data_IF_187074408684
#
_entry.id   IF_187074408684
#
_cell.length_a   1.000
_cell.length_b   1.000
_cell.length_c   1.000
_cell.angle_alpha   90.00
_cell.angle_beta   90.00
_cell.angle_gamma   90.00
#
_symmetry.space_group_name_H-M   'P 1'
#
loop_
_entity.id
_entity.type
_entity.pdbx_description
1 polymer ?
#
# COMPACT_ATOMS: atom_id res chain seq x y z
N UNK A 1 1.76 75.96 -43.46
CA UNK A 1 1.48 76.09 -42.04
C UNK A 1 1.00 74.60 -42.04
N UNK A 2 1.40 73.54 -41.40
CA UNK A 2 1.20 72.58 -40.44
C UNK A 2 1.54 71.04 -40.71
N UNK A 3 3.38 71.39 -41.01
CA UNK A 3 4.57 70.51 -41.01
C UNK A 3 4.90 70.68 -38.98
N UNK A 4 3.93 71.19 -38.35
CA UNK A 4 4.75 71.95 -36.60
C UNK A 4 3.53 70.98 -35.66
N UNK A 5 3.02 69.76 -36.01
CA UNK A 5 1.80 68.84 -35.23
C UNK A 5 2.71 67.46 -35.13
N UNK A 6 3.87 67.70 -35.90
CA UNK A 6 4.42 65.89 -35.83
C UNK A 6 5.74 66.06 -34.97
N UNK A 7 6.07 66.76 -34.51
CA UNK A 7 7.69 67.38 -33.45
C UNK A 7 7.11 66.82 -32.54
N UNK A 8 6.06 67.19 -31.44
CA UNK A 8 5.81 67.27 -30.23
C UNK A 8 5.32 65.78 -29.61
N UNK A 9 5.11 64.81 -30.77
CA UNK A 9 4.45 63.49 -30.17
C UNK A 9 5.79 62.71 -30.79
N UNK A 10 7.12 62.93 -30.71
CA UNK A 10 8.42 63.02 -31.11
C UNK A 10 9.46 62.95 -29.81
N UNK A 11 9.44 64.03 -29.12
CA UNK A 11 10.21 64.01 -27.80
C UNK A 11 9.37 63.53 -26.58
N UNK A 12 8.13 62.98 -26.68
CA UNK A 12 7.22 62.28 -25.45
C UNK A 12 7.72 61.14 -25.63
N UNK A 13 8.60 60.22 -26.26
CA UNK A 13 8.95 59.01 -26.78
C UNK A 13 10.49 58.97 -26.10
N UNK A 14 11.27 59.84 -25.83
CA UNK A 14 12.61 60.28 -25.67
C UNK A 14 12.93 60.09 -24.41
N UNK A 15 12.23 60.94 -22.92
CA UNK A 15 12.20 60.96 -21.96
C UNK A 15 11.37 59.88 -21.23
N UNK A 16 11.42 59.05 -21.15
CA UNK A 16 11.02 57.44 -20.59
C UNK A 16 11.62 56.37 -20.80
N UNK A 17 13.31 56.99 -20.98
CA UNK A 17 14.38 56.19 -21.54
C UNK A 17 16.01 55.87 -20.37
N UNK A 18 15.78 57.22 -19.34
CA UNK A 18 16.57 57.25 -18.34
C UNK A 18 16.45 57.40 -17.03
N UNK A 19 15.43 56.38 -16.44
CA UNK A 19 15.73 56.15 -15.03
C UNK A 19 15.33 54.47 -14.75
N UNK A 20 16.15 53.50 -14.82
CA UNK A 20 16.00 52.29 -14.12
C UNK A 20 17.44 51.22 -14.72
N UNK A 21 18.10 51.66 -14.34
CA UNK A 21 19.83 50.94 -13.97
C UNK A 21 19.63 50.39 -12.89
N UNK A 22 18.56 50.32 -12.84
CA UNK A 22 18.99 49.06 -11.28
C UNK A 22 19.70 47.70 -11.70
N UNK A 23 20.82 48.38 -10.97
CA UNK A 23 22.03 47.17 -10.45
C UNK A 23 21.21 46.24 -9.98
N UNK A 24 20.95 45.65 -10.67
CA UNK A 24 20.72 43.91 -10.48
C UNK A 24 21.54 43.26 -9.54
N UNK A 25 21.94 43.43 -8.52
CA UNK A 25 23.20 42.68 -7.67
C UNK A 25 22.68 41.46 -8.00
N UNK A 26 23.49 40.33 -8.28
CA UNK A 26 23.41 38.69 -8.37
C UNK A 26 22.92 38.34 -7.14
N UNK A 27 21.68 38.41 -6.50
CA UNK A 27 20.97 37.81 -5.81
C UNK A 27 21.74 36.40 -6.00
N UNK A 28 22.81 35.79 -5.23
CA UNK A 28 23.09 34.26 -5.20
C UNK A 28 22.44 34.06 -4.15
N UNK A 29 21.32 33.55 -4.58
CA UNK A 29 20.63 32.51 -3.33
C UNK A 29 21.61 31.47 -3.07
N UNK A 30 22.23 31.79 -1.49
CA UNK A 30 22.69 30.32 -1.02
C UNK A 30 22.07 29.95 -0.75
N UNK A 31 22.54 28.36 -1.32
CA UNK A 31 21.13 27.08 -1.52
C UNK A 31 21.34 26.88 0.23
N UNK A 32 19.71 26.90 0.88
CA UNK A 32 19.32 26.90 2.04
C UNK A 32 19.83 25.96 2.69
N UNK A 33 20.30 25.83 3.81
CA UNK A 33 21.36 25.16 4.72
C UNK A 33 20.10 24.18 5.20
N UNK A 34 18.86 24.09 5.19
CA UNK A 34 17.76 23.31 5.78
C UNK A 34 17.35 22.28 4.60
N UNK A 35 17.55 22.48 3.40
CA UNK A 35 17.35 21.67 2.27
C UNK A 35 18.92 20.52 1.84
N UNK A 36 19.88 20.86 2.66
CA UNK A 36 21.04 19.59 2.43
C UNK A 36 20.94 18.80 3.57
N UNK A 37 20.38 18.76 4.71
CA UNK A 37 19.78 17.92 5.98
C UNK A 37 19.11 17.25 5.35
N UNK A 38 17.99 17.79 5.29
CA UNK A 38 16.36 16.75 4.42
C UNK A 38 17.20 15.86 3.13
N UNK A 39 18.03 16.63 2.55
CA UNK A 39 18.39 15.49 1.59
C UNK A 39 19.53 14.36 1.61
N UNK A 40 20.06 14.71 2.99
CA UNK A 40 20.79 13.90 3.04
C UNK A 40 19.92 12.37 4.00
N UNK A 41 19.33 13.16 4.93
CA UNK A 41 18.56 12.39 5.82
C UNK A 41 17.52 11.13 4.74
N UNK A 42 16.76 11.93 3.81
CA UNK A 42 16.74 11.34 2.54
C UNK A 42 17.14 10.14 1.76
N UNK A 43 18.43 10.61 1.49
CA UNK A 43 19.64 9.94 0.83
C UNK A 43 19.70 8.45 1.82
N UNK A 44 19.72 8.68 2.83
CA UNK A 44 20.24 7.87 3.95
C UNK A 44 18.65 6.91 4.11
N UNK A 45 17.85 6.91 3.67
CA UNK A 45 16.49 6.37 4.30
C UNK A 45 16.52 5.70 3.29
N UNK A 46 16.33 5.73 1.74
CA UNK A 46 16.99 5.24 0.66
C UNK A 46 17.39 4.24 0.68
N UNK A 47 18.68 4.62 1.17
CA UNK A 47 19.92 3.28 1.34
C UNK A 47 19.80 2.41 2.03
N UNK A 48 19.10 2.65 3.29
CA UNK A 48 19.02 1.77 4.43
C UNK A 48 17.76 1.04 3.34
N UNK A 49 17.29 1.96 2.56
CA UNK A 49 15.51 0.80 1.91
C UNK A 49 16.39 -0.12 0.67
N UNK A 50 17.11 0.11 0.39
CA UNK A 50 18.24 -0.26 -0.71
C UNK A 50 18.71 -1.26 -0.26
N UNK A 51 19.61 -1.13 0.86
CA UNK A 51 19.95 -2.48 1.64
C UNK A 51 19.32 -3.38 1.77
N UNK A 52 18.11 -3.08 2.63
CA UNK A 52 17.28 -4.02 3.07
C UNK A 52 15.70 -3.65 2.44
N UNK A 53 15.99 -4.18 1.05
CA UNK A 53 14.85 -3.73 -0.22
C UNK A 53 13.51 -4.46 0.70
N UNK A 54 13.58 -5.97 0.91
CA UNK A 54 12.25 -6.42 1.38
C UNK A 54 12.13 -6.28 3.03
N UNK A 55 12.70 -5.26 3.57
CA UNK A 55 12.35 -5.20 5.22
C UNK A 55 12.39 -6.29 5.79
N UNK A 56 13.89 -7.01 5.33
CA UNK A 56 14.04 -8.48 6.51
C UNK A 56 14.05 -8.22 8.17
N UNK A 57 14.70 -7.17 8.65
CA UNK A 57 15.40 -6.72 9.38
C UNK A 57 13.46 -6.22 10.59
N UNK A 58 12.51 -5.77 10.02
CA UNK A 58 11.38 -5.28 10.93
C UNK A 58 10.79 -6.22 11.38
N UNK A 59 10.84 -7.45 11.41
CA UNK A 59 10.39 -8.06 12.29
C UNK A 59 11.59 -9.48 12.57
N UNK A 60 12.45 -9.21 12.33
CA UNK A 60 13.75 -9.98 13.13
C UNK A 60 13.67 -9.99 14.68
N UNK A 61 13.73 -9.41 15.25
CA UNK A 61 13.07 -9.38 16.76
C UNK A 61 12.23 -10.29 16.81
N UNK A 62 11.03 -9.60 16.61
CA UNK A 62 9.59 -9.99 17.26
C UNK A 62 9.60 -11.35 16.44
N UNK A 63 9.91 -12.05 15.65
CA UNK A 63 9.96 -13.24 14.80
C UNK A 63 11.00 -14.13 15.80
N UNK A 64 12.27 -13.72 16.25
CA UNK A 64 12.70 -14.41 17.44
C UNK A 64 12.03 -14.48 19.22
N UNK A 65 11.04 -13.45 19.36
CA UNK A 65 10.70 -13.79 20.79
C UNK A 65 9.07 -14.51 20.17
N UNK A 66 8.89 -15.04 19.31
CA UNK A 66 7.65 -15.66 18.90
C UNK A 66 7.96 -17.46 19.83
N UNK A 67 7.25 -17.59 20.72
CA UNK A 67 6.90 -18.90 21.74
C UNK A 67 7.18 -20.06 20.75
N UNK A 68 7.72 -21.27 20.92
CA UNK A 68 7.48 -22.43 20.88
C UNK A 68 5.89 -22.42 20.60
N UNK A 69 4.94 -23.71 19.34
CA UNK A 69 3.52 -23.35 18.79
C UNK A 69 3.73 -24.53 20.29
N UNK A 70 1.98 -24.28 21.15
CA UNK A 70 1.72 -25.34 21.84
C UNK A 70 1.12 -26.14 21.29
N UNK A 71 0.87 -27.31 22.22
CA UNK A 71 0.09 -28.40 21.32
C UNK A 71 -1.11 -28.50 20.30
N UNK A 72 -1.68 -27.51 21.06
CA UNK A 72 -3.17 -27.44 20.62
C UNK A 72 -3.41 -26.07 19.97
N UNK A 73 -2.22 -25.16 19.80
CA UNK A 73 -2.29 -23.81 19.17
C UNK A 73 -2.12 -23.45 18.09
N UNK A 74 -3.38 -23.25 17.03
CA UNK A 74 -4.14 -22.63 15.90
C UNK A 74 -3.75 -21.74 15.59
N UNK A 75 -2.05 -21.52 15.17
CA UNK A 75 -1.58 -20.77 15.11
C UNK A 75 -1.58 -20.35 13.81
N UNK A 76 -2.14 -18.84 12.91
CA UNK A 76 -2.04 -17.87 12.05
C UNK A 76 -1.66 -17.05 11.95
N UNK A 77 -0.57 -17.04 11.00
CA UNK A 77 -0.02 -15.94 10.02
C UNK A 77 -0.31 -14.76 8.99
N UNK A 78 -0.78 -13.73 9.17
CA UNK A 78 -0.77 -13.16 8.16
C UNK A 78 -0.08 -12.01 7.82
N UNK A 79 0.22 -12.44 6.38
CA UNK A 79 0.87 -12.27 5.27
C UNK A 79 0.40 -11.31 4.57
N UNK A 80 1.09 -9.40 4.36
CA UNK A 80 0.16 -8.87 3.37
C UNK A 80 1.02 -7.26 3.46
N UNK A 81 0.54 -5.94 3.13
CA UNK A 81 0.75 -4.92 2.67
C UNK A 81 0.27 -3.46 4.19
N UNK A 82 0.63 -2.89 3.76
CA UNK A 82 -0.30 -1.73 4.63
C UNK A 82 -1.76 -1.95 5.14
N UNK A 83 -2.81 -2.81 4.32
CA UNK A 83 -3.78 -2.95 4.97
C UNK A 83 -3.52 -4.34 5.91
N UNK A 84 -2.53 -4.83 6.20
CA UNK A 84 -2.57 -5.50 7.22
C UNK A 84 -1.85 -4.97 8.48
N UNK A 85 -0.75 -4.44 8.16
CA UNK A 85 0.15 -3.69 9.13
C UNK A 85 -0.19 -2.67 9.88
N UNK A 86 -1.26 -1.95 9.18
CA UNK A 86 -1.94 -1.05 10.09
C UNK A 86 -3.25 -1.26 10.91
N UNK A 87 -3.29 -2.64 11.14
CA UNK A 87 -5.13 -3.43 11.51
C UNK A 87 -4.18 -3.56 13.25
N UNK A 88 -3.00 -2.79 13.54
CA UNK A 88 -2.65 -2.85 15.18
C UNK A 88 -2.62 -1.07 15.41
N UNK A 89 -2.83 -0.30 14.32
CA UNK A 89 -2.89 0.47 14.68
C UNK A 89 -4.32 1.07 15.21
N UNK A 90 -3.63 2.12 16.60
CA UNK A 90 -4.91 2.76 17.30
C UNK A 90 -5.77 3.57 16.07
N UNK A 91 -7.45 2.89 17.32
CA UNK A 91 -8.87 3.11 16.23
C UNK A 91 -9.31 1.64 15.91
N UNK A 92 -8.12 1.13 15.28
CA UNK A 92 -8.75 0.15 14.28
C UNK A 92 -9.47 -1.01 15.24
N UNK A 93 -9.25 -1.53 16.10
CA UNK A 93 -10.23 -2.11 17.16
C UNK A 93 -9.43 -3.51 17.61
N UNK A 94 -7.99 -3.30 17.35
CA UNK A 94 -6.99 -4.27 17.23
C UNK A 94 -7.06 -5.48 16.35
N UNK A 95 -5.55 -6.37 16.81
CA UNK A 95 -5.49 -6.82 15.47
C UNK A 95 -6.42 -8.61 16.31
N UNK A 96 -7.35 -9.19 16.38
CA UNK A 96 -7.87 -10.55 16.69
C UNK A 96 -7.11 -10.59 18.13
N UNK A 97 -7.96 -9.50 19.39
CA UNK A 97 -7.34 -9.82 20.74
C UNK A 97 -7.68 -11.48 21.34
N UNK A 98 -6.90 -12.27 21.92
CA UNK A 98 -6.66 -13.36 22.48
C UNK A 98 -6.46 -14.43 21.48
N UNK A 99 -6.20 -14.45 20.04
CA UNK A 99 -6.20 -15.56 19.52
C UNK A 99 -4.33 -15.28 19.13
N UNK A 100 -4.15 -16.86 18.68
CA UNK A 100 -2.45 -16.76 18.58
C UNK A 100 -2.10 -16.36 16.84
N UNK A 101 -2.85 -15.31 16.51
CA UNK A 101 -3.15 -14.81 15.29
C UNK A 101 -1.49 -13.98 15.26
N UNK A 102 -0.86 -13.70 14.16
CA UNK A 102 0.20 -13.12 13.86
C UNK A 102 0.53 -11.98 12.93
N UNK A 103 0.63 -10.71 13.38
CA UNK A 103 0.62 -9.88 11.89
C UNK A 103 2.03 -9.75 12.00
N UNK A 104 1.82 -9.90 10.07
CA UNK A 104 3.62 -9.90 8.93
C UNK A 104 3.18 -9.12 8.05
N UNK A 105 1.98 -7.81 8.43
CA UNK A 105 1.81 -6.38 7.61
C UNK A 105 3.06 -5.81 7.47
N UNK A 106 3.48 -4.94 6.01
CA UNK A 106 4.29 -4.30 5.81
C UNK A 106 4.03 -3.37 5.32
N UNK A 107 3.70 -1.72 5.41
CA UNK A 107 3.35 -0.79 4.76
C UNK A 107 4.07 -0.22 3.41
N UNK A 108 3.85 -0.11 2.29
CA UNK A 108 4.16 0.04 1.12
C UNK A 108 4.73 -1.36 0.41
N UNK A 109 4.63 -2.39 0.73
CA UNK A 109 5.36 -3.64 0.33
C UNK A 109 4.42 -4.28 -1.14
N UNK A 110 5.08 -4.35 -1.82
CA UNK A 110 4.72 -5.39 -3.39
C UNK A 110 5.05 -6.81 -2.92
N UNK A 111 3.96 -7.56 -3.89
CA UNK A 111 3.89 -9.16 -3.83
C UNK A 111 5.60 -9.79 -4.14
N UNK A 112 6.52 -9.46 -4.19
CA UNK A 112 8.04 -9.17 -4.83
C UNK A 112 8.86 -9.33 -3.29
N UNK A 113 8.46 -8.04 -2.72
CA UNK A 113 9.52 -8.27 -1.12
C UNK A 113 8.66 -9.53 -0.19
N UNK A 114 6.98 -9.88 -0.01
CA UNK A 114 6.71 -10.69 0.49
C UNK A 114 6.94 -11.81 0.40
N UNK A 115 7.13 -12.61 -0.90
CA UNK A 115 7.66 -13.67 -1.64
C UNK A 115 9.28 -13.82 -0.77
N UNK A 116 10.06 -12.70 -0.71
CA UNK A 116 11.43 -12.65 0.10
C UNK A 116 11.55 -13.23 1.29
N UNK A 117 10.33 -12.28 2.06
CA UNK A 117 10.32 -12.80 3.56
C UNK A 117 9.54 -13.97 4.20
N UNK A 118 8.57 -13.98 3.06
CA UNK A 118 8.05 -15.02 3.25
C UNK A 118 8.58 -16.32 3.89
N UNK A 119 9.67 -16.78 3.90
CA UNK A 119 10.49 -17.75 4.93
C UNK A 119 10.74 -17.18 6.10
N UNK A 120 11.25 -15.97 6.62
CA UNK A 120 11.28 -15.74 8.13
C UNK A 120 10.12 -15.40 8.81
N UNK A 121 9.21 -14.76 7.75
CA UNK A 121 7.65 -13.99 8.37
C UNK A 121 7.07 -15.05 8.15
N UNK A 122 7.05 -15.94 7.45
CA UNK A 122 5.73 -17.24 8.05
C UNK A 122 6.54 -18.57 8.20
N UNK A 123 6.77 -19.01 7.03
CA UNK A 123 7.62 -20.66 7.60
C UNK A 123 8.19 -20.48 8.40
N UNK A 124 9.03 -19.94 9.04
CA UNK A 124 9.92 -20.36 10.27
C UNK A 124 8.89 -20.12 11.63
N UNK A 125 7.46 -19.15 11.71
CA UNK A 125 6.57 -19.42 12.79
C UNK A 125 5.77 -20.45 12.56
N UNK A 126 5.90 -21.41 11.64
CA UNK A 126 5.24 -22.97 11.25
C UNK A 126 3.84 -22.47 11.96
N UNK A 127 2.51 -21.55 11.09
CA UNK A 127 1.49 -21.86 11.23
C UNK A 127 0.89 -22.89 10.99
N UNK A 128 -0.41 -23.16 11.25
CA UNK A 128 -1.29 -24.14 10.84
C UNK A 128 -2.07 -23.43 9.53
N UNK A 129 -1.97 -21.90 9.64
CA UNK A 129 -2.30 -21.01 8.36
C UNK A 129 -1.98 -20.09 8.45
N UNK A 130 -2.12 -19.46 6.57
CA UNK A 130 -1.39 -17.78 6.24
C UNK A 130 -2.49 -17.68 6.45
N UNK A 131 -2.99 -16.40 5.86
CA UNK A 131 -3.58 -15.68 5.25
C UNK A 131 -2.72 -14.14 4.51
N UNK A 132 -3.16 -14.28 3.14
CA UNK A 132 -2.57 -13.85 2.26
C UNK A 132 -2.90 -12.82 1.55
N UNK A 133 -3.16 -11.44 1.71
CA UNK A 133 -3.71 -10.26 1.01
C UNK A 133 -2.63 -9.21 0.90
N UNK A 134 -2.15 -9.20 -0.45
CA UNK A 134 -0.88 -8.77 -1.35
C UNK A 134 -1.35 -8.80 -2.60
N UNK A 135 -0.59 -7.58 -3.46
CA UNK A 135 -0.75 -7.07 -4.95
C UNK A 135 -1.80 -4.84 -4.99
N UNK A 136 -1.78 -4.80 -3.89
CA UNK A 136 -2.66 -3.35 -4.20
C UNK A 136 -1.27 -2.36 -4.35
N UNK A 137 0.09 -2.86 -3.88
CA UNK A 137 1.20 -1.33 -4.24
C UNK A 137 1.51 -2.19 -5.52
N UNK A 138 1.52 -3.33 -6.10
CA UNK A 138 2.07 -3.96 -7.47
C UNK A 138 1.37 -3.22 -8.32
N UNK A 139 0.13 -2.85 -8.18
CA UNK A 139 -0.65 -2.37 -9.33
C UNK A 139 -0.68 -0.35 -9.02
N UNK A 140 -0.10 -0.35 -8.00
CA UNK A 140 0.36 1.12 -7.37
C UNK A 140 1.60 1.49 -8.17
N UNK A 141 2.60 0.57 -8.27
CA UNK A 141 3.69 0.76 -8.61
C UNK A 141 3.99 0.94 -10.32
N UNK A 142 2.91 0.13 -10.98
CA UNK A 142 2.94 0.01 -12.14
C UNK A 142 1.95 0.02 -13.21
N UNK A 143 1.11 1.29 -12.80
CA UNK A 143 -0.48 1.09 -13.14
C UNK A 143 -0.64 1.82 -14.84
N UNK A 144 0.27 1.49 -15.37
CA UNK A 144 0.58 1.80 -16.78
C UNK A 144 0.47 -0.18 -17.35
N UNK A 145 1.25 -0.64 -16.63
CA UNK A 145 1.32 -1.91 -16.76
C UNK A 145 0.11 -3.03 -16.17
N UNK A 146 -0.49 -3.55 -17.76
CA UNK A 146 -1.63 -4.48 -17.48
C UNK A 146 -0.85 -5.97 -17.40
N UNK A 147 0.07 -5.76 -16.94
CA UNK A 147 1.00 -7.57 -16.61
C UNK A 147 0.76 -7.36 -14.80
N UNK A 148 -0.26 -8.60 -14.69
CA UNK A 148 -1.20 -8.78 -13.31
C UNK A 148 0.17 -10.13 -13.43
N UNK A 149 0.90 -10.81 -14.45
CA UNK A 149 1.51 -11.90 -14.10
C UNK A 149 2.82 -12.21 -13.14
N UNK A 150 3.81 -10.83 -13.16
CA UNK A 150 4.12 -11.09 -11.94
C UNK A 150 3.86 -11.16 -10.66
N UNK A 151 2.85 -10.32 -10.23
CA UNK A 151 1.71 -10.75 -9.00
C UNK A 151 1.09 -12.18 -8.47
N UNK A 152 0.85 -12.51 -9.60
CA UNK A 152 0.19 -14.51 -10.10
C UNK A 152 1.44 -15.05 -9.44
N UNK A 153 2.83 -14.70 -10.14
CA UNK A 153 3.69 -15.68 -9.67
C UNK A 153 4.39 -15.48 -8.57
N UNK A 154 4.10 -14.45 -8.33
CA UNK A 154 4.66 -14.43 -6.44
C UNK A 154 3.85 -14.87 -5.25
N UNK A 155 2.40 -15.03 -5.63
CA UNK A 155 0.94 -15.73 -4.99
C UNK A 155 1.24 -16.90 -4.91
N UNK A 156 1.51 -17.28 -6.04
CA UNK A 156 1.69 -19.09 -6.94
C UNK A 156 2.69 -19.26 -6.02
N UNK A 157 3.92 -18.80 -5.86
CA UNK A 157 5.02 -19.11 -5.61
C UNK A 157 5.33 -19.21 -3.55
N UNK A 158 4.38 -18.56 -3.56
CA UNK A 158 4.19 -18.06 -2.05
C UNK A 158 3.16 -19.39 -1.14
N UNK A 159 2.27 -20.22 -2.33
CA UNK A 159 1.29 -20.93 -1.93
C UNK A 159 1.81 -22.19 -2.02
N UNK A 160 2.95 -22.13 -3.06
CA UNK A 160 3.95 -23.51 -2.88
C UNK A 160 4.69 -23.54 -2.07
N UNK A 161 5.10 -22.49 -1.71
CA UNK A 161 6.02 -23.08 -0.43
C UNK A 161 5.34 -23.23 0.84
N UNK A 162 4.19 -22.45 0.99
CA UNK A 162 2.89 -23.35 2.56
C UNK A 162 2.86 -24.21 1.98
N UNK A 163 2.65 -25.10 0.82
CA UNK A 163 2.15 -26.73 0.90
C UNK A 163 3.32 -27.20 0.73
N UNK A 164 4.54 -26.97 0.64
CA UNK A 164 6.00 -27.53 1.31
C UNK A 164 6.22 -27.59 2.74
N UNK A 165 5.50 -26.61 3.47
CA UNK A 165 5.86 -26.91 4.54
C UNK A 165 4.44 -27.14 5.31
N UNK A 166 3.69 -28.01 4.80
CA UNK A 166 2.10 -28.41 5.78
C UNK A 166 1.17 -26.90 6.13
N UNK A 167 1.35 -25.69 5.14
CA UNK A 167 0.56 -24.75 5.88
C UNK A 167 -0.36 -24.54 4.93
N UNK A 168 -1.51 -23.98 5.25
CA UNK A 168 -2.87 -24.49 4.88
C UNK A 168 -3.08 -22.66 3.95
N UNK A 169 -3.50 -21.79 3.02
CA UNK A 169 -3.85 -21.17 2.51
C UNK A 169 -4.82 -20.85 2.28
N UNK A 170 -5.27 -19.17 3.18
CA UNK A 170 -6.52 -18.71 2.57
C UNK A 170 -5.81 -17.06 2.04
N UNK A 171 -6.56 -17.66 0.50
CA UNK A 171 -6.09 -16.44 -0.40
C UNK A 171 -7.04 -15.32 -0.11
N UNK A 172 -7.18 -14.20 0.40
CA UNK A 172 -7.91 -12.99 0.07
C UNK A 172 -7.84 -12.63 -1.09
N UNK A 173 -8.76 -11.37 -1.31
CA UNK A 173 -9.29 -10.96 -2.45
C UNK A 173 -8.37 -9.08 -1.78
N UNK A 174 -8.05 -8.61 -2.99
CA UNK A 174 -7.83 -6.88 -2.72
C UNK A 174 -8.98 -6.02 -2.42
N UNK A 175 -9.08 -4.99 -2.09
CA UNK A 175 -9.80 -4.38 -1.56
C UNK A 175 -10.09 -3.48 -2.76
N UNK A 176 -11.61 -3.26 -2.65
CA UNK A 176 -11.85 -2.07 -3.85
C UNK A 176 -10.62 -0.90 -3.20
N UNK A 177 -10.80 0.22 -3.82
CA UNK A 177 -10.37 2.00 -3.99
C UNK A 177 -11.49 2.68 -3.97
N UNK A 178 -11.59 3.77 -3.22
CA UNK A 178 -12.14 5.08 -4.06
C UNK A 178 -11.72 6.52 -3.72
N UNK A 179 -12.06 7.52 -4.61
CA UNK A 179 -11.54 8.70 -4.62
C UNK A 179 -12.23 9.14 -3.61
N UNK A 180 -12.83 9.05 -2.60
CA UNK A 180 -13.74 9.94 -1.96
C UNK A 180 -12.72 10.21 -0.65
N UNK A 181 -11.64 10.18 -0.34
CA UNK A 181 -10.69 10.28 0.61
C UNK A 181 -9.96 11.56 0.30
N UNK A 182 -9.77 12.03 1.44
CA UNK A 182 -9.05 13.13 1.67
C UNK A 182 -7.77 13.60 2.56
N UNK A 183 -7.07 14.14 2.25
CA UNK A 183 -6.05 14.33 3.35
C UNK A 183 -6.38 15.57 4.11
N UNK A 184 -6.00 15.55 5.33
CA UNK A 184 -6.84 16.54 6.63
C UNK A 184 -5.58 17.51 5.84
N UNK A 185 -6.68 19.07 6.22
CA UNK A 185 -5.85 20.03 5.98
C UNK A 185 -5.31 20.66 5.08
N UNK A 186 -5.95 20.28 3.67
CA UNK A 186 -5.90 21.15 2.67
C UNK A 186 -6.98 21.14 1.72
N UNK A 187 -7.42 22.26 1.08
CA UNK A 187 -8.66 22.50 -0.13
C UNK A 187 -8.10 20.81 -1.33
N UNK A 188 -6.67 20.07 -0.44
CA UNK A 188 -6.26 19.01 -2.15
C UNK A 188 -7.32 18.75 -2.16
N UNK A 189 -7.26 18.47 -4.06
CA UNK A 189 -8.39 17.27 -4.71
C UNK A 189 -8.18 15.75 -4.31
N UNK A 190 -9.09 14.92 -3.72
CA UNK A 190 -8.99 13.91 -3.06
C UNK A 190 -8.01 12.86 -3.96
N UNK A 191 -7.81 11.83 -2.83
CA UNK A 191 -6.04 11.09 -3.32
C UNK A 191 -6.75 10.29 -4.12
N UNK A 192 -6.41 10.43 -5.72
CA UNK A 192 -6.90 9.76 -6.55
C UNK A 192 -5.99 8.10 -6.72
N UNK A 193 -6.65 7.31 -5.62
CA UNK A 193 -6.17 5.89 -5.31
C UNK A 193 -6.64 5.18 -7.12
N UNK A 194 -7.71 5.90 -7.94
CA UNK A 194 -8.63 4.87 -8.96
C UNK A 194 -7.61 5.24 -9.75
N UNK A 195 -6.90 6.28 -9.99
CA UNK A 195 -5.50 5.93 -10.99
C UNK A 195 -4.36 5.41 -10.66
N UNK A 196 -3.64 5.57 -9.52
CA UNK A 196 -2.74 4.49 -8.98
C UNK A 196 -3.23 3.11 -8.83
N UNK A 197 -4.17 2.28 -8.43
CA UNK A 197 -4.91 1.15 -8.62
C UNK A 197 -6.50 1.29 -9.20
N UNK A 198 -6.35 0.94 -10.62
CA UNK A 198 -7.32 0.87 -11.33
C UNK A 198 -8.28 0.23 -11.03
N UNK A 199 -9.41 -0.31 -11.02
CA UNK A 199 -10.21 -0.67 -10.45
C UNK A 199 -10.50 -2.30 -10.90
N UNK A 200 -10.60 -2.06 -12.73
CA UNK A 200 -10.49 -2.83 -13.40
C UNK A 200 -9.13 -4.14 -12.95
N UNK A 201 -8.14 -3.42 -12.70
CA UNK A 201 -7.33 -4.53 -12.92
C UNK A 201 -7.27 -5.22 -11.24
N UNK A 202 -7.94 -4.49 -10.19
CA UNK A 202 -8.29 -4.86 -9.24
C UNK A 202 -9.35 -5.85 -8.85
N UNK A 203 -10.35 -5.72 -9.78
CA UNK A 203 -11.20 -7.02 -10.64
C UNK A 203 -10.74 -8.26 -10.94
N UNK A 204 -9.92 -8.25 -11.66
CA UNK A 204 -9.54 -8.94 -12.59
C UNK A 204 -8.27 -9.71 -11.59
N UNK A 205 -7.24 -9.37 -10.88
CA UNK A 205 -6.81 -10.20 -10.30
C UNK A 205 -7.68 -10.47 -9.11
N UNK A 206 -8.95 -9.84 -8.59
CA UNK A 206 -9.56 -11.20 -7.86
C UNK A 206 -10.54 -12.04 -8.21
N UNK A 207 -10.85 -12.30 -9.26
CA UNK A 207 -11.30 -12.90 -10.15
C UNK A 207 -10.06 -14.03 -10.79
N UNK A 208 -9.25 -14.16 -11.21
CA UNK A 208 -8.05 -14.90 -10.86
C UNK A 208 -7.80 -15.65 -9.36
N UNK A 209 -7.63 -14.79 -8.45
CA UNK A 209 -7.41 -15.17 -6.86
C UNK A 209 -8.79 -16.21 -6.58
N UNK A 210 -9.89 -15.86 -6.73
CA UNK A 210 -10.86 -16.82 -6.61
C UNK A 210 -10.95 -18.02 -7.71
N UNK A 211 -10.44 -17.90 -9.23
CA UNK A 211 -10.67 -19.33 -9.85
C UNK A 211 -9.33 -19.91 -9.32
N UNK A 212 -7.78 -19.39 -8.82
CA UNK A 212 -6.85 -19.85 -8.74
C UNK A 212 -7.35 -20.82 -7.20
N UNK A 213 -7.77 -20.22 -6.74
CA UNK A 213 -8.34 -20.85 -4.92
C UNK A 213 -8.77 -21.94 -5.26
N UNK A 214 -10.09 -22.24 -6.05
CA UNK A 214 -11.41 -23.09 -6.28
C UNK A 214 -10.29 -23.96 -6.97
N UNK A 215 -9.38 -24.27 -8.33
CA UNK A 215 -8.95 -25.02 -9.51
C UNK A 215 -7.81 -25.65 -7.75
N UNK A 216 -7.10 -25.15 -7.35
CA UNK A 216 -6.21 -25.68 -6.25
C UNK A 216 -6.45 -26.27 -4.67
N UNK A 217 -8.02 -26.02 -4.20
CA UNK A 217 -8.48 -26.71 -3.39
C UNK A 217 -8.20 -25.26 -2.12
N UNK A 218 -8.07 -24.20 -2.46
CA UNK A 218 -7.25 -22.96 -1.48
C UNK A 218 -8.86 -22.55 -0.68
N UNK A 219 -8.54 -22.01 0.61
CA UNK A 219 -9.77 -21.36 0.89
C UNK A 219 -9.71 -19.71 0.23
N UNK A 220 -10.86 -19.49 -0.17
CA UNK A 220 -10.68 -18.10 -0.50
C UNK A 220 -11.39 -16.79 0.10
N UNK A 221 -10.61 -16.06 0.20
CA UNK A 221 -11.50 -14.64 1.19
C UNK A 221 -11.99 -13.92 0.67
N UNK A 222 -13.47 -13.35 0.76
CA UNK A 222 -13.88 -12.10 -0.24
C UNK A 222 -14.00 -11.03 0.52
N UNK A 223 -13.13 -10.53 0.56
CA UNK A 223 -13.02 -8.71 1.60
C UNK A 223 -14.09 -7.83 0.65
N UNK A 224 -13.81 -7.93 -1.19
CA UNK A 224 -13.90 -7.22 -1.54
C UNK A 224 -15.53 -6.86 -1.70
N UNK A 225 -16.26 -7.86 -1.51
CA UNK A 225 -17.73 -8.19 -2.36
C UNK A 225 -18.39 -7.15 -1.36
N UNK A 226 -17.43 -7.43 0.14
CA UNK A 226 -18.09 -6.57 1.57
C UNK A 226 -18.14 -5.52 1.81
N UNK A 227 -16.98 -4.71 1.15
CA UNK A 227 -16.69 -3.16 0.97
C UNK A 227 -16.94 -2.40 0.18
N UNK A 228 -17.19 -2.80 -0.76
CA UNK A 228 -17.55 -2.73 -2.19
C UNK A 228 -19.02 -1.87 -2.00
N UNK A 229 -19.40 -0.44 -2.88
CA UNK A 229 -20.08 0.17 -2.89
C UNK A 229 -20.74 0.15 -3.98
N UNK A 230 -22.24 0.82 -4.28
CA UNK A 230 -23.09 0.37 -5.09
C UNK A 230 -22.35 0.74 -6.82
N UNK A 231 -21.23 1.42 -6.56
CA UNK A 231 -20.97 2.30 -7.67
C UNK A 231 -19.50 1.33 -8.11
N UNK A 232 -18.97 0.34 -6.96
CA UNK A 232 -17.79 -0.68 -7.67
C UNK A 232 -16.51 -0.13 -6.61
N UNK A 233 -16.53 1.12 -5.81
CA UNK A 233 -15.83 1.73 -4.87
C UNK A 233 -15.46 1.26 -3.55
N UNK A 234 -14.35 2.05 -3.21
CA UNK A 234 -14.93 1.25 -1.68
C UNK A 234 -15.25 2.64 -0.63
N UNK A 235 -16.31 1.72 -0.27
CA UNK A 235 -17.26 2.49 0.87
C UNK A 235 -16.62 4.04 1.72
N UNK A 236 -17.21 5.16 2.08
CA UNK A 236 -16.81 5.91 2.33
C UNK A 236 -16.56 5.91 3.63
N UNK A 237 -17.54 4.76 4.42
CA UNK A 237 -17.32 4.76 5.75
C UNK A 237 -16.37 4.24 6.35
N UNK A 238 -15.54 3.13 5.62
CA UNK A 238 -14.71 2.03 5.71
C UNK A 238 -12.86 2.74 5.21
N UNK A 239 -12.73 4.22 4.99
CA UNK A 239 -11.60 4.65 4.90
C UNK A 239 -11.44 6.04 4.60
N UNK A 240 -10.60 6.25 5.24
CA UNK A 240 -10.57 8.17 4.92
C UNK A 240 -9.96 8.67 4.21
N UNK A 241 -8.66 7.87 3.26
CA UNK A 241 -8.08 7.87 2.16
C UNK A 241 -8.37 7.18 0.75
N UNK A 242 -9.39 6.23 1.39
CA UNK A 242 -9.76 5.28 0.03
C UNK A 242 -9.18 3.83 -0.52
N UNK A 243 -8.46 3.82 0.45
CA UNK A 243 -7.60 2.50 0.19
C UNK A 243 -7.41 1.74 1.76
N UNK A 244 -6.98 2.48 3.03
CA UNK A 244 -6.70 1.47 4.19
C UNK A 244 -8.14 1.38 4.73
N UNK A 245 -8.51 0.38 5.20
CA UNK A 245 -9.57 0.41 6.21
C UNK A 245 -9.01 1.17 7.04
N UNK A 246 -10.72 2.07 8.06
CA UNK A 246 -10.38 2.40 9.16
C UNK A 246 -10.82 1.22 10.33
N UNK A 247 -11.27 1.76 11.67
CA UNK A 247 -12.19 0.65 12.45
C UNK A 247 -13.31 0.22 12.03
N UNK A 248 -13.79 0.87 11.46
CA UNK A 248 -15.24 0.05 10.95
C UNK A 248 -14.99 -0.60 9.67
N UNK A 249 -13.91 -0.35 8.80
CA UNK A 249 -13.64 -1.26 7.84
C UNK A 249 -13.16 -2.46 7.97
N UNK A 250 -12.35 -2.56 9.17
CA UNK A 250 -11.57 -4.02 9.97
C UNK A 250 -12.93 -4.90 10.82
N UNK A 251 -13.80 -3.82 11.60
CA UNK A 251 -14.85 -4.44 11.65
C UNK A 251 -15.48 -5.55 11.01
N UNK A 252 -15.98 -5.26 9.66
CA UNK A 252 -16.36 -6.09 8.13
C UNK A 252 -15.33 -7.50 8.00
N UNK A 253 -14.19 -7.10 8.30
CA UNK A 253 -13.16 -7.81 7.82
C UNK A 253 -12.74 -8.76 8.68
N UNK A 254 -12.96 -8.43 9.71
CA UNK A 254 -12.87 -9.44 10.67
C UNK A 254 -13.23 -10.94 10.99
N UNK A 255 -14.55 -10.84 10.99
CA UNK A 255 -15.63 -11.82 10.84
C UNK A 255 -15.38 -13.06 9.66
N UNK A 256 -15.25 -12.47 8.64
CA UNK A 256 -15.02 -13.24 6.95
C UNK A 256 -13.53 -14.06 7.45
N UNK A 257 -12.66 -13.09 7.86
CA UNK A 257 -10.89 -13.75 8.19
C UNK A 257 -11.56 -14.97 9.16
N UNK A 258 -12.05 -14.73 10.04
CA UNK A 258 -11.99 -15.78 10.98
C UNK A 258 -13.16 -17.08 10.37
N UNK A 259 -14.17 -16.43 9.88
CA UNK A 259 -15.17 -17.41 8.91
C UNK A 259 -13.91 -18.81 8.14
N UNK A 260 -12.76 -17.47 6.98
CA UNK A 260 -11.79 -18.39 6.14
C UNK A 260 -11.10 -18.94 6.95
N UNK A 261 -10.08 -18.95 8.09
CA UNK A 261 -10.03 -19.66 8.67
C UNK A 261 -10.05 -20.93 9.37
N UNK A 262 -11.60 -20.56 10.07
CA UNK A 262 -11.92 -22.00 10.38
C UNK A 262 -12.39 -23.21 9.76
N UNK A 263 -12.62 -22.28 7.84
CA UNK A 263 -12.52 -23.52 6.99
C UNK A 263 -11.52 -23.97 6.75
N UNK A 264 -10.56 -23.10 6.40
CA UNK A 264 -8.99 -23.95 6.26
C UNK A 264 -8.69 -24.90 7.08
N UNK A 265 -8.48 -24.21 8.50
CA UNK A 265 -8.53 -25.27 9.65
C UNK A 265 -9.33 -26.97 9.39
N UNK A 266 -10.21 -26.89 9.11
CA UNK A 266 -10.86 -28.35 8.56
C UNK A 266 -10.82 -28.91 7.29
N UNK A 267 -10.05 -28.50 6.55
CA UNK A 267 -9.56 -29.21 5.35
C UNK A 267 -8.30 -30.29 5.99
N UNK A 268 -8.42 -31.45 5.21
CA UNK A 268 -7.53 -32.13 5.62
C UNK A 268 -6.38 -32.07 4.77
N UNK A 269 -5.09 -31.84 5.52
CA UNK A 269 -3.55 -32.17 5.01
C UNK A 269 -3.32 -32.56 3.99
#
# INVERSE_FOLDING_TARGET
MRKKRSLERLLASYIILMICAVVAAPQSAKPDTQDCTEVRAQAARLESRIKDWPALARYRQANAQVPAQAKNEERVVFMGDSITDWWDNEGNGGFFPGKPYINRGIGGQNTGQMLIRFRPDVIALKPKVVVILGGTNDIADKPEMTALEPIKANLISMIELSRANNIRVVLASLLPVSDYGRVRDRDDPPIAQTVRRRPEQIKALNEWIRTYAAENGLTYLDYYSAMVDEKGFLQATFSNDGLHPVGKGYAVMVPLAEQAIAKALKRKR
#
